data_IF_884954474637
#
_entry.id   IF_884954474637
#
_cell.length_a   1.000
_cell.length_b   1.000
_cell.length_c   1.000
_cell.angle_alpha   90.00
_cell.angle_beta   90.00
_cell.angle_gamma   90.00
#
_symmetry.space_group_name_H-M   'P 1'
#
loop_
_entity.id
_entity.type
_entity.pdbx_description
1 polymer ?
#
# COMPACT_ATOMS: atom_id res chain seq x y z
N UNK A 1 -34.43 18.33 0.85
CA UNK A 1 -33.52 17.94 1.63
C UNK A 1 -32.49 19.06 2.16
N UNK A 2 -32.63 18.86 3.57
CA UNK A 2 -31.65 19.96 4.09
C UNK A 2 -30.22 20.03 4.37
N UNK A 3 -29.40 20.92 4.73
CA UNK A 3 -27.67 20.78 4.48
C UNK A 3 -27.60 19.93 5.51
N UNK A 4 -28.22 19.44 6.60
CA UNK A 4 -27.80 18.36 8.05
C UNK A 4 -28.40 17.34 7.32
N UNK A 5 -29.18 16.61 6.29
CA UNK A 5 -29.18 15.54 5.96
C UNK A 5 -28.49 15.18 5.12
N UNK A 6 -27.98 16.34 3.95
CA UNK A 6 -27.07 16.05 2.77
C UNK A 6 -25.80 15.57 3.44
N UNK A 7 -25.18 15.89 4.77
CA UNK A 7 -24.02 15.27 5.21
C UNK A 7 -23.97 14.04 6.04
N UNK A 8 -25.78 13.64 6.84
CA UNK A 8 -25.59 12.65 7.12
C UNK A 8 -25.52 11.82 5.87
N UNK A 9 -26.29 11.63 5.12
CA UNK A 9 -26.58 10.84 3.43
C UNK A 9 -24.97 10.72 3.18
N UNK A 10 -23.96 11.85 3.05
CA UNK A 10 -22.73 11.75 2.73
C UNK A 10 -21.85 10.53 3.80
N UNK A 11 -22.02 10.96 4.92
CA UNK A 11 -21.37 10.27 5.58
C UNK A 11 -21.98 8.47 5.60
N UNK A 12 -22.90 8.38 5.56
CA UNK A 12 -23.61 6.79 5.13
C UNK A 12 -23.46 6.19 4.38
N UNK A 13 -22.87 7.03 2.82
CA UNK A 13 -22.60 6.69 2.03
C UNK A 13 -21.01 6.46 1.97
N UNK A 14 -20.55 7.08 2.95
CA UNK A 14 -19.19 7.14 2.83
C UNK A 14 -18.61 5.29 3.75
N UNK A 15 -19.66 5.60 4.49
CA UNK A 15 -19.35 4.00 5.49
C UNK A 15 -20.12 3.02 4.57
N UNK A 16 -20.96 2.98 4.06
CA UNK A 16 -21.22 1.73 2.94
C UNK A 16 -20.15 1.37 1.80
N UNK A 17 -19.62 2.42 0.95
CA UNK A 17 -18.27 2.52 0.65
C UNK A 17 -17.17 2.06 0.68
N UNK A 18 -16.92 2.32 2.55
CA UNK A 18 -15.96 1.41 2.74
C UNK A 18 -16.24 0.49 3.30
N UNK A 19 -17.36 0.07 3.91
CA UNK A 19 -17.92 -1.50 3.88
C UNK A 19 -17.65 -2.36 2.75
N UNK A 20 -17.85 -1.99 1.42
CA UNK A 20 -17.81 -2.39 0.21
C UNK A 20 -16.47 -2.55 0.12
N UNK A 21 -15.51 -1.52 -0.02
CA UNK A 21 -14.09 -1.65 0.12
C UNK A 21 -13.34 -2.35 1.05
N UNK A 22 -14.12 -2.89 2.16
CA UNK A 22 -13.18 -3.27 3.27
C UNK A 22 -13.45 -4.72 2.83
N UNK A 23 -14.22 -5.06 1.90
CA UNK A 23 -14.83 -6.74 1.80
C UNK A 23 -13.64 -7.18 1.00
N UNK A 24 -12.43 -7.04 0.53
CA UNK A 24 -11.03 -7.56 -0.08
C UNK A 24 -11.23 -8.79 0.53
N UNK A 25 -11.27 -9.40 0.30
CA UNK A 25 -11.82 -11.43 0.81
C UNK A 25 -10.02 -11.38 0.70
N UNK A 26 -9.48 -11.84 2.19
CA UNK A 26 -8.17 -12.18 2.36
C UNK A 26 -7.58 -13.06 0.98
N UNK A 27 -7.41 -12.24 0.06
CA UNK A 27 -5.88 -13.10 -0.64
C UNK A 27 -4.77 -13.83 -0.44
N UNK A 28 -4.38 -14.82 -0.31
CA UNK A 28 -2.95 -15.42 0.25
C UNK A 28 -2.54 -15.69 -1.06
N UNK A 29 -2.93 -15.51 -2.50
CA UNK A 29 -2.24 -15.87 -3.58
C UNK A 29 -0.85 -15.66 -3.63
N UNK A 30 0.05 -16.68 -4.36
CA UNK A 30 1.03 -17.06 -4.57
C UNK A 30 1.87 -15.46 -4.54
N UNK A 31 2.96 -15.39 -3.70
CA UNK A 31 3.83 -13.98 -4.06
C UNK A 31 4.68 -13.80 -5.52
N UNK A 32 4.02 -12.51 -5.69
CA UNK A 32 4.59 -12.34 -7.23
C UNK A 32 5.46 -10.77 -7.06
N UNK A 33 5.59 -10.16 -6.64
CA UNK A 33 6.40 -8.90 -5.75
C UNK A 33 5.86 -7.86 -5.22
N UNK A 34 6.70 -6.67 -5.65
CA UNK A 34 6.01 -5.07 -5.30
C UNK A 34 5.50 -4.40 -6.22
N UNK A 35 4.79 -4.10 -5.60
CA UNK A 35 3.88 -2.77 -6.69
C UNK A 35 4.59 -0.96 -5.53
N UNK A 36 5.38 -0.28 -6.44
CA UNK A 36 5.43 0.85 -5.79
C UNK A 36 4.78 1.87 -6.81
N UNK A 37 4.45 3.11 -5.69
CA UNK A 37 3.04 4.04 -6.35
C UNK A 37 3.77 5.31 -5.33
N UNK A 38 3.36 6.70 -6.21
CA UNK A 38 3.79 7.38 -5.71
C UNK A 38 2.54 7.76 -4.79
N UNK A 39 3.07 8.32 -3.33
CA UNK A 39 2.54 9.02 -2.80
C UNK A 39 2.40 10.14 -2.48
N UNK A 40 1.82 10.74 -2.99
CA UNK A 40 1.47 12.36 -3.46
C UNK A 40 1.53 12.86 -1.85
N UNK A 41 0.22 12.63 -1.21
CA UNK A 41 0.08 12.86 0.14
C UNK A 41 1.32 13.60 1.00
N UNK A 42 2.16 12.50 1.42
CA UNK A 42 3.47 12.72 1.84
C UNK A 42 4.47 13.35 1.50
N UNK A 43 4.22 13.13 -0.25
CA UNK A 43 5.76 13.98 -0.94
C UNK A 43 4.93 15.20 -0.92
N UNK A 44 4.38 15.50 -0.67
CA UNK A 44 3.92 17.17 -0.79
C UNK A 44 3.93 17.73 0.65
N UNK A 45 3.55 16.91 1.50
CA UNK A 45 3.31 17.28 2.74
C UNK A 45 5.13 17.72 3.36
N UNK A 46 5.73 16.66 2.97
CA UNK A 46 6.92 16.33 3.55
C UNK A 46 8.33 17.40 2.45
N UNK A 47 8.03 17.55 1.20
CA UNK A 47 8.62 17.94 0.05
C UNK A 47 9.79 16.79 -0.01
N UNK A 48 9.63 15.92 0.18
CA UNK A 48 10.42 14.81 -0.50
C UNK A 48 9.91 13.75 -1.02
N UNK A 49 10.40 12.82 -1.87
CA UNK A 49 9.54 12.00 -2.44
C UNK A 49 9.52 10.53 -1.76
N UNK A 50 8.12 10.33 -1.31
CA UNK A 50 7.71 9.16 -0.70
C UNK A 50 6.46 8.48 -2.09
N UNK A 51 6.97 6.88 -1.58
CA UNK A 51 6.11 5.95 -2.30
C UNK A 51 5.69 4.70 -1.54
N UNK A 52 4.59 4.56 -2.09
CA UNK A 52 3.30 3.11 -1.44
C UNK A 52 4.26 2.17 -2.11
N UNK A 53 3.93 1.03 -1.11
CA UNK A 53 4.45 -0.45 -1.93
C UNK A 53 3.58 -1.31 -1.46
N UNK A 54 2.89 -1.82 -2.47
CA UNK A 54 1.86 -2.55 -2.48
C UNK A 54 2.56 -4.04 -2.56
N UNK A 55 1.85 -5.34 -2.17
CA UNK A 55 2.19 -6.37 -2.44
C UNK A 55 0.74 -7.22 -3.06
N UNK A 56 1.69 -8.04 -4.00
CA UNK A 56 0.96 -8.34 -5.18
C UNK A 56 0.99 -10.14 -4.92
N UNK A 57 0.35 -11.15 -6.29
CA UNK A 57 0.31 -11.92 -6.30
C UNK A 57 0.74 -12.30 -8.13
N UNK A 58 1.34 -13.38 -7.86
CA UNK A 58 1.45 -13.64 -9.54
C UNK A 58 0.48 -13.63 -10.53
N UNK A 59 -0.86 -13.53 -10.11
CA UNK A 59 -1.61 -13.26 -10.80
C UNK A 59 -1.82 -11.56 -10.81
N UNK A 60 -0.83 -10.52 -10.74
CA UNK A 60 -1.21 -9.40 -10.04
C UNK A 60 -2.16 -8.51 -8.83
N UNK A 61 -2.66 -9.52 -8.62
CA UNK A 61 -3.80 -9.61 -7.53
C UNK A 61 -3.44 -8.61 -6.47
N UNK A 62 -4.36 -7.93 -5.48
CA UNK A 62 -3.50 -7.46 -4.13
C UNK A 62 -3.30 -8.31 -3.35
N UNK A 63 -2.12 -8.81 -2.96
CA UNK A 63 -2.06 -9.38 -1.97
C UNK A 63 -2.51 -8.47 -0.66
N UNK A 64 -3.91 -8.99 0.04
CA UNK A 64 -4.92 -8.22 0.85
C UNK A 64 -4.08 -8.57 2.53
N UNK A 65 -3.96 -10.40 2.43
CA UNK A 65 -2.53 -10.81 3.46
C UNK A 65 -1.73 -11.71 3.20
N UNK A 66 -0.52 -10.61 3.91
CA UNK A 66 0.89 -11.26 3.32
C UNK A 66 1.18 -12.77 4.71
N UNK A 67 0.12 -12.82 5.50
CA UNK A 67 0.70 -13.90 6.76
C UNK A 67 0.32 -15.42 5.96
N UNK A 68 1.01 -16.37 6.03
CA UNK A 68 0.89 -17.31 5.30
C UNK A 68 1.71 -17.82 4.02
N UNK A 69 2.27 -17.10 3.78
CA UNK A 69 3.06 -16.48 2.37
C UNK A 69 4.61 -16.27 2.78
N UNK A 70 5.31 -17.41 2.75
CA UNK A 70 6.84 -17.18 2.96
C UNK A 70 7.87 -16.27 2.29
N UNK A 71 7.42 -15.98 1.29
CA UNK A 71 8.41 -14.62 0.36
C UNK A 71 7.54 -13.27 0.58
N UNK A 72 6.19 -13.62 0.70
CA UNK A 72 5.68 -11.98 1.05
C UNK A 72 6.16 -11.55 2.48
N UNK A 73 6.27 -12.50 3.41
CA UNK A 73 6.61 -12.42 4.84
C UNK A 73 7.85 -11.86 4.79
N UNK A 74 9.05 -12.17 3.83
CA UNK A 74 10.44 -12.75 3.68
C UNK A 74 10.18 -10.94 3.47
N UNK A 75 9.73 -10.46 2.04
CA UNK A 75 9.88 -9.36 1.33
C UNK A 75 9.09 -8.22 2.59
N UNK A 76 8.23 -8.75 3.01
CA UNK A 76 8.09 -7.48 4.43
C UNK A 76 8.34 -7.32 5.33
N UNK A 77 9.53 -8.52 5.88
CA UNK A 77 10.30 -8.19 6.80
C UNK A 77 11.37 -7.10 6.12
N UNK A 78 11.50 -7.40 5.16
CA UNK A 78 12.86 -6.32 4.61
C UNK A 78 12.02 -5.24 4.41
N UNK A 79 11.35 -5.11 4.16
CA UNK A 79 10.10 -3.80 3.81
C UNK A 79 10.37 -3.07 5.39
N UNK A 80 10.23 -3.68 6.31
CA UNK A 80 10.49 -3.13 7.90
C UNK A 80 11.67 -3.10 8.34
N UNK A 81 12.22 -3.60 7.91
CA UNK A 81 13.55 -3.32 8.47
C UNK A 81 14.47 -1.82 8.04
N UNK A 82 13.89 -1.25 6.95
CA UNK A 82 14.27 0.29 6.29
C UNK A 82 13.90 0.83 7.25
N UNK A 83 15.40 1.48 7.79
CA UNK A 83 14.97 2.77 8.50
C UNK A 83 15.95 3.81 7.96
N UNK A 84 15.73 4.93 8.15
CA UNK A 84 16.08 6.00 7.31
C UNK A 84 16.28 7.45 8.57
N UNK A 85 16.84 8.58 7.82
CA UNK A 85 17.50 9.95 8.93
C UNK A 85 18.74 9.42 9.93
N UNK A 86 19.30 10.24 10.25
CA UNK A 86 20.57 10.32 10.86
C UNK A 86 20.42 9.91 12.31
N UNK A 87 19.56 9.61 12.54
CA UNK A 87 19.21 8.56 13.76
C UNK A 87 17.90 7.71 13.94
N UNK A 88 18.21 6.79 12.63
CA UNK A 88 17.49 5.77 12.04
C UNK A 88 15.75 5.77 12.76
N UNK A 89 15.73 7.36 12.99
CA UNK A 89 13.69 7.32 13.68
C UNK A 89 12.82 7.21 12.50
N UNK A 90 13.16 7.38 10.97
CA UNK A 90 12.06 7.48 10.05
C UNK A 90 12.19 5.66 9.69
N UNK A 91 11.10 5.19 9.26
CA UNK A 91 11.01 3.95 8.62
C UNK A 91 9.62 3.56 7.95
N UNK A 92 9.52 2.68 7.03
CA UNK A 92 8.74 2.31 6.89
C UNK A 92 7.37 2.35 7.63
N UNK A 93 6.31 3.08 7.27
CA UNK A 93 4.29 2.80 8.00
C UNK A 93 4.05 2.34 7.35
N UNK A 94 2.98 1.28 7.95
CA UNK A 94 1.89 0.96 7.05
C UNK A 94 0.77 1.96 7.12
N UNK A 95 -0.08 2.91 6.41
CA UNK A 95 -0.85 3.47 5.53
C UNK A 95 -2.27 2.88 5.54
N UNK A 96 -3.41 2.66 6.63
CA UNK A 96 -4.40 2.04 6.62
C UNK A 96 -5.21 2.29 5.52
N UNK A 97 -5.51 3.87 4.76
CA UNK A 97 -6.27 4.31 4.08
C UNK A 97 -5.87 3.70 2.40
N UNK A 98 -4.30 3.87 2.36
CA UNK A 98 -3.78 3.08 1.13
C UNK A 98 -3.72 1.42 1.17
N UNK A 99 -4.37 1.10 2.64
CA UNK A 99 -3.76 -0.50 2.86
C UNK A 99 -2.10 -0.92 2.06
N UNK A 100 -1.14 0.07 2.24
CA UNK A 100 0.48 -0.21 1.71
C UNK A 100 1.21 0.15 3.00
N UNK A 101 2.72 -0.30 2.32
CA UNK A 101 3.53 0.70 3.17
C UNK A 101 4.53 1.86 2.51
N UNK A 102 4.21 3.18 3.46
CA UNK A 102 5.06 3.94 2.88
C UNK A 102 6.16 4.71 3.36
N UNK A 103 7.02 4.92 2.47
CA UNK A 103 8.61 5.10 2.98
C UNK A 103 9.19 6.19 2.25
N UNK A 104 10.05 7.04 2.38
CA UNK A 104 11.47 7.57 1.26
C UNK A 104 11.44 6.62 0.07
N UNK A 105 11.51 7.42 -1.52
CA UNK A 105 11.91 6.46 -2.01
C UNK A 105 13.53 6.26 -2.23
N UNK A 106 14.58 7.17 -2.14
CA UNK A 106 15.65 7.34 -1.98
C UNK A 106 16.02 6.30 -0.93
N UNK A 107 15.44 6.46 0.38
CA UNK A 107 16.13 4.94 1.01
C UNK A 107 15.47 4.18 0.95
N UNK A 108 15.23 3.42 -0.10
CA UNK A 108 14.37 2.11 -0.83
C UNK A 108 15.47 1.34 -0.79
N UNK A 109 16.45 0.44 -0.40
CA UNK A 109 17.74 -1.03 -1.05
C UNK A 109 17.31 -1.10 -1.96
N UNK A 110 18.04 -1.58 -2.66
CA UNK A 110 18.47 -2.25 -4.02
C UNK A 110 17.55 -4.07 -3.82
N UNK A 111 17.94 -4.36 -2.39
CA UNK A 111 17.43 -6.21 -2.40
C UNK A 111 15.69 -6.01 -2.54
N UNK A 112 15.08 -4.83 -2.01
CA UNK A 112 13.61 -4.28 -2.08
C UNK A 112 12.95 -4.06 -3.52
N UNK A 113 14.21 -3.28 -4.04
CA UNK A 113 14.12 -2.48 -5.60
C UNK A 113 13.60 -4.22 -6.58
N UNK A 114 14.90 -4.80 -6.09
CA UNK A 114 14.83 -6.04 -6.88
C UNK A 114 13.62 -7.08 -7.13
N UNK A 115 12.17 -7.10 -6.08
CA UNK A 115 11.30 -7.47 -5.82
C UNK A 115 9.95 -6.37 -6.35
N UNK A 116 10.37 -5.48 -7.14
CA UNK A 116 9.44 -4.48 -7.92
C UNK A 116 9.34 -5.21 -9.24
N UNK A 117 7.92 -5.30 -9.08
CA UNK A 117 7.19 -5.89 -10.73
C UNK A 117 6.62 -4.38 -11.40
N UNK A 118 6.62 -3.94 -12.57
CA UNK A 118 6.02 -3.27 -13.32
C UNK A 118 4.29 -3.28 -13.25
N UNK A 119 3.98 -2.20 -12.61
CA UNK A 119 2.70 -2.03 -12.32
C UNK A 119 1.73 -2.14 -13.91
N UNK A 120 2.32 -2.31 -14.64
CA UNK A 120 1.73 -2.46 -16.11
C UNK A 120 1.21 -3.96 -16.47
N UNK A 121 2.31 -4.71 -15.86
CA UNK A 121 2.10 -6.10 -15.77
C UNK A 121 1.05 -6.80 -14.92
N UNK A 122 0.30 -6.03 -14.45
CA UNK A 122 -0.51 -6.90 -13.15
C UNK A 122 -1.87 -6.52 -13.91
N UNK A 123 -2.59 -7.65 -14.23
CA UNK A 123 -3.79 -8.04 -14.89
C UNK A 123 -4.90 -7.88 -13.86
N UNK A 124 -5.11 -6.50 -13.03
CA UNK A 124 -6.19 -6.83 -11.88
C UNK A 124 -6.36 -5.75 -11.45
N UNK A 125 -7.66 -4.75 -11.18
CA UNK A 125 -7.89 -3.45 -10.52
C UNK A 125 -7.28 -2.85 -9.70
N UNK A 126 -5.95 -2.93 -10.59
CA UNK A 126 -5.02 -1.56 -9.57
C UNK A 126 -5.08 0.23 -10.50
N UNK A 127 -6.15 0.40 -11.30
CA UNK A 127 -6.62 1.46 -11.72
C UNK A 127 -7.44 2.54 -10.73
N UNK A 128 -6.57 3.64 -10.56
CA UNK A 128 -6.86 4.25 -9.82
C UNK A 128 -7.14 4.32 -8.19
#
# INVERSE_FOLDING_TARGET
>A
MTKKEMVVELKRLKAEKRALEGNDEPNTGTFGGIVARDNVENTEKYDTRYTYLHFVGNDGAKLTQVRGNEDAEEALALVKAITYGTQGKGGARWNKAAKAWSLMECEIPANVRALFVDSAQISGSYTA
#
